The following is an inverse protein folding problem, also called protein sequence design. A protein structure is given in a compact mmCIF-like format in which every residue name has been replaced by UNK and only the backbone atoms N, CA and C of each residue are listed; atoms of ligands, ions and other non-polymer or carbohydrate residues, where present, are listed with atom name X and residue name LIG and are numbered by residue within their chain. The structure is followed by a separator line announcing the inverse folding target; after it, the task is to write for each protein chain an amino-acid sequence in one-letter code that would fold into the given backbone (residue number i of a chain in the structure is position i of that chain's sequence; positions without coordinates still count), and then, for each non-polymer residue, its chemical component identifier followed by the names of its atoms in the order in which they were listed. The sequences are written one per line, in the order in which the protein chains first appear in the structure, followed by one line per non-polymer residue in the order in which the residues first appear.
data_IF_881359868542
#
_entry.id   IF_881359868542
#
_cell.length_a   1.000
_cell.length_b   1.000
_cell.length_c   1.000
_cell.angle_alpha   90.00
_cell.angle_beta   90.00
_cell.angle_gamma   90.00
#
_symmetry.space_group_name_H-M   'P 1'
#
loop_
_entity.id
_entity.type
_entity.pdbx_description
1 polymer ?
#
# COMPACT_ATOMS: atom_id res chain seq x y z
N UNK A 1 19.98 4.94 17.80
CA UNK A 1 18.97 5.28 16.99
C UNK A 1 17.82 4.85 17.19
N UNK A 2 16.91 4.87 18.19
CA UNK A 2 15.72 3.95 18.66
C UNK A 2 14.30 4.82 17.46
N UNK A 3 14.08 3.78 16.62
CA UNK A 3 12.98 3.93 16.00
C UNK A 3 12.01 3.15 16.98
N UNK A 4 11.18 4.96 17.61
CA UNK A 4 10.20 4.04 18.28
C UNK A 4 8.59 4.02 16.98
N UNK A 5 8.26 2.63 16.41
CA UNK A 5 7.36 2.85 16.15
C UNK A 5 6.01 2.73 17.29
N UNK A 6 5.25 3.67 17.23
CA UNK A 6 3.94 4.25 17.18
C UNK A 6 2.94 4.51 16.34
N UNK A 7 2.51 3.51 16.27
CA UNK A 7 1.33 3.29 14.82
C UNK A 7 1.48 2.41 14.07
N UNK A 8 0.69 1.00 14.90
CA UNK A 8 0.44 -0.25 14.18
C UNK A 8 0.36 -0.98 13.36
N UNK A 9 -0.99 0.43 12.46
CA UNK A 9 -1.70 0.69 11.29
C UNK A 9 -1.03 1.18 10.12
N UNK A 10 -0.38 2.16 10.21
CA UNK A 10 0.55 3.28 9.36
C UNK A 10 1.42 2.47 9.01
N UNK A 11 2.83 2.11 9.54
CA UNK A 11 3.76 0.99 9.12
C UNK A 11 3.17 -0.29 8.45
N UNK A 12 2.28 -0.66 8.01
CA UNK A 12 1.74 -1.61 7.26
C UNK A 12 1.68 -1.52 5.63
N UNK A 13 0.89 -0.15 5.82
CA UNK A 13 0.65 0.11 4.58
C UNK A 13 1.63 0.83 4.02
N UNK A 14 2.33 1.81 4.74
CA UNK A 14 3.50 2.32 3.63
C UNK A 14 4.72 1.26 2.95
N UNK A 15 4.77 0.40 4.26
CA UNK A 15 5.72 -0.89 3.97
C UNK A 15 5.27 -1.84 2.62
N UNK A 16 3.91 -1.87 2.91
CA UNK A 16 3.58 -2.71 1.57
C UNK A 16 3.05 -1.71 0.03
N UNK A 17 3.27 -0.64 0.03
CA UNK A 17 3.30 -0.01 -0.88
C UNK A 17 4.46 -0.17 -1.44
N UNK A 18 5.53 0.63 -0.47
CA UNK A 18 7.29 0.48 -0.86
C UNK A 18 7.93 -1.27 -1.25
N UNK A 19 7.20 -2.15 -1.12
CA UNK A 19 7.13 -3.27 -1.55
C UNK A 19 6.41 -3.78 -2.98
N UNK A 20 5.80 -3.32 -3.23
CA UNK A 20 4.86 -3.52 -4.81
C UNK A 20 5.68 -2.54 -5.50
N UNK A 21 6.26 -1.60 -4.72
CA UNK A 21 7.12 -0.57 -5.84
C UNK A 21 8.61 -1.09 -5.98
N UNK A 22 8.93 -1.59 -5.39
CA UNK A 22 10.26 -2.30 -5.06
C UNK A 22 10.46 -3.89 -6.11
N UNK A 23 9.42 -3.90 -5.86
CA UNK A 23 8.66 -5.33 -6.91
C UNK A 23 8.37 -5.20 -8.16
N UNK A 24 7.74 -4.41 -8.68
CA UNK A 24 7.29 -3.68 -9.90
C UNK A 24 6.38 -4.55 -10.46
N UNK A 25 5.55 -5.10 -9.37
CA UNK A 25 4.37 -6.15 -9.37
C UNK A 25 3.63 -5.99 -8.23
N UNK A 26 2.19 -6.10 -8.44
CA UNK A 26 1.23 -6.31 -6.90
C UNK A 26 0.69 -7.71 -7.26
N UNK A 27 0.80 -8.79 -6.11
CA UNK A 27 0.12 -10.03 -6.08
C UNK A 27 -1.22 -9.60 -5.75
N UNK A 28 -2.08 -10.59 -6.10
CA UNK A 28 -3.50 -10.92 -5.28
C UNK A 28 -4.09 -10.21 -3.93
N UNK A 29 -2.95 -10.76 -3.29
CA UNK A 29 -2.99 -10.71 -1.76
C UNK A 29 -2.77 -8.85 -0.86
N UNK A 30 -2.06 -8.94 -1.82
CA UNK A 30 -1.31 -7.73 -1.79
C UNK A 30 -2.40 -6.24 -2.22
N UNK A 31 -3.03 -5.89 -2.94
CA UNK A 31 -4.04 -5.86 -4.23
C UNK A 31 -5.69 -6.03 -2.65
N UNK A 32 -5.64 -7.03 -2.27
CA UNK A 32 -6.89 -7.00 -1.49
C UNK A 32 -6.39 -6.55 0.03
N UNK A 33 -5.14 -6.82 0.57
CA UNK A 33 -4.91 -5.68 1.78
C UNK A 33 -4.89 -4.45 1.38
N UNK A 34 -4.47 -4.08 0.44
CA UNK A 34 -4.58 -2.43 0.33
C UNK A 34 -6.23 -2.19 0.10
N UNK A 35 -7.14 -3.03 -0.20
CA UNK A 35 -8.41 -2.40 -0.49
C UNK A 35 -9.35 -2.80 0.72
N UNK A 36 -8.61 -3.73 1.47
CA UNK A 36 -9.31 -3.78 2.68
C UNK A 36 -8.91 -2.38 4.01
N UNK A 37 -7.66 -2.50 3.30
CA UNK A 37 -7.21 -1.03 4.30
C UNK A 37 -7.91 -0.03 4.41
N UNK A 38 -7.88 0.75 2.92
CA UNK A 38 -8.83 1.77 2.48
C UNK A 38 -10.30 1.63 2.72
N UNK A 39 -10.93 0.35 3.09
CA UNK A 39 -12.43 0.25 3.05
C UNK A 39 -12.47 0.10 4.68
N UNK A 40 -11.41 -0.14 5.42
CA UNK A 40 -11.67 -0.38 7.12
C UNK A 40 -11.59 0.94 8.06
N UNK A 41 -11.77 2.13 6.69
CA UNK A 41 -12.16 3.85 7.63
C UNK A 41 -11.77 4.00 8.82
N UNK A 42 -10.78 3.56 9.49
CA UNK A 42 -10.60 3.86 10.93
C UNK A 42 -9.31 4.17 11.38
N UNK A 43 -7.95 3.88 10.38
CA UNK A 43 -6.56 4.30 10.52
C UNK A 43 -5.63 4.38 9.25
N UNK A 44 -6.52 5.04 8.19
CA UNK A 44 -5.77 6.24 6.95
C UNK A 44 -5.60 7.22 7.19
N UNK A 45 -4.25 7.47 6.71
CA UNK A 45 -4.17 9.24 6.55
C UNK A 45 -3.93 9.30 5.45
N UNK A 46 -4.23 10.71 5.40
CA UNK A 46 -4.78 11.29 3.68
C UNK A 46 -3.10 10.93 2.94
N UNK A 47 -1.95 10.42 3.18
CA UNK A 47 -0.68 10.63 2.97
C UNK A 47 -0.75 9.47 2.44
N UNK A 48 -1.38 8.24 3.31
CA UNK A 48 -1.47 6.45 2.92
C UNK A 48 -2.14 6.76 1.80
N UNK A 49 -3.49 7.03 2.29
CA UNK A 49 -4.62 7.38 0.81
C UNK A 49 -4.02 7.75 -0.43
N UNK A 50 -3.13 8.71 -0.04
CA UNK A 50 -2.14 9.28 -1.79
C UNK A 50 -1.22 7.92 -2.00
N UNK A 51 -0.67 7.32 -1.49
CA UNK A 51 0.44 6.65 -1.66
C UNK A 51 -0.54 5.14 -2.70
N UNK A 52 -1.21 4.63 -1.55
CA UNK A 52 -2.15 3.67 -1.81
C UNK A 52 -3.11 4.06 -3.92
N UNK A 53 -3.47 5.43 -3.68
CA UNK A 53 -4.03 5.63 -4.88
C UNK A 53 -2.85 5.51 -5.65
N UNK A 54 -1.54 5.90 -5.96
CA UNK A 54 -0.56 6.36 -6.72
C UNK A 54 -0.48 4.76 -6.84
N UNK A 55 -0.27 3.79 -6.19
CA UNK A 55 -0.11 2.61 -6.85
C UNK A 55 -0.93 1.75 -7.74
N UNK A 56 -2.24 1.91 -7.67
CA UNK A 56 -3.35 1.43 -8.18
C UNK A 56 -3.63 2.78 -9.24
N UNK A 57 -3.28 3.53 -9.59
CA UNK A 57 -2.58 4.62 -10.90
C UNK A 57 -1.69 3.91 -11.55
N UNK A 58 -0.67 3.64 -11.62
CA UNK A 58 0.52 2.65 -11.85
C UNK A 58 0.09 1.41 -12.36
N UNK A 59 -0.76 0.47 -11.68
CA UNK A 59 -1.39 -1.14 -12.05
C UNK A 59 -2.42 -0.46 -13.22
N UNK A 60 -3.25 0.67 -13.26
CA UNK A 60 -4.23 0.97 -14.67
C UNK A 60 -3.79 1.30 -15.60
N UNK A 61 -1.85 2.13 -15.30
CA UNK A 61 -1.43 3.00 -16.21
C UNK A 61 -0.36 1.90 -17.04
N UNK A 62 -0.78 0.56 -16.31
CA UNK A 62 0.18 -0.10 -16.82
C UNK A 62 1.87 -0.48 -16.32
N UNK A 63 1.83 0.95 -15.66
CA UNK A 63 3.24 0.89 -14.75
C UNK A 63 3.48 -0.36 -13.74
N UNK A 64 2.73 -0.93 -12.83
CA UNK A 64 2.67 -1.95 -12.50
C UNK A 64 2.17 -3.88 -13.11
N UNK A 65 2.60 -4.52 -12.85
CA UNK A 65 1.88 -5.81 -13.32
C UNK A 65 1.00 -6.10 -12.05
N UNK A 66 -0.41 -6.29 -12.48
CA UNK A 66 -0.82 -7.85 -11.34
C UNK A 66 -0.17 -9.23 -11.37
N UNK A 67 0.07 -9.67 -10.79
CA UNK A 67 0.47 -10.62 -10.76
C UNK A 67 -0.47 -11.99 -9.88
N UNK A 68 -0.86 -13.19 -10.07
CA UNK A 68 -1.21 -14.05 -8.70
C UNK A 68 -0.37 -14.96 -8.11
#
# INVERSE_FOLDING_TARGET
MVWTVSGRSSLNVATLVDQIIANGAMNREEHLQLTSAILADHKITEEERRQINRVFDYIQNGRLRLVD
#
